data_IF_602383025380
#
_entry.id   IF_602383025380
#
_cell.length_a   1.000
_cell.length_b   1.000
_cell.length_c   1.000
_cell.angle_alpha   90.00
_cell.angle_beta   90.00
_cell.angle_gamma   90.00
#
_symmetry.space_group_name_H-M   'P 1'
#
loop_
_entity.id
_entity.type
_entity.pdbx_description
1 polymer ?
#
# COMPACT_ATOMS: atom_id res chain seq x y z
N UNK A 1 -21.06 2.45 -5.15
CA UNK A 1 -19.47 2.82 -4.16
C UNK A 1 -20.22 4.19 -3.19
N UNK A 2 -20.58 4.16 -1.93
CA UNK A 2 -20.54 4.91 -0.63
C UNK A 2 -18.88 5.63 -0.59
N UNK A 3 -19.18 6.36 0.07
CA UNK A 3 -17.90 7.42 0.45
C UNK A 3 -18.35 8.14 2.00
N UNK A 4 -17.25 8.02 2.81
CA UNK A 4 -17.50 8.51 3.93
C UNK A 4 -15.67 8.73 4.42
N UNK A 5 -15.73 10.28 4.65
CA UNK A 5 -14.55 10.96 5.11
C UNK A 5 -14.06 10.44 6.79
N UNK A 6 -12.90 10.34 6.78
CA UNK A 6 -11.94 9.85 8.15
C UNK A 6 -11.57 11.18 8.90
N UNK A 7 -11.71 10.89 10.09
CA UNK A 7 -12.95 10.33 11.14
C UNK A 7 -14.13 10.77 10.65
N UNK A 8 -15.28 9.87 11.02
CA UNK A 8 -16.54 10.13 10.33
C UNK A 8 -17.21 11.50 10.91
N UNK A 9 -16.79 12.06 12.17
CA UNK A 9 -17.27 13.44 12.88
C UNK A 9 -16.21 13.45 13.76
N UNK A 10 -15.55 14.42 13.25
CA UNK A 10 -14.83 15.99 14.06
C UNK A 10 -14.67 17.25 13.28
N UNK A 11 -14.73 17.90 13.36
CA UNK A 11 -13.93 19.43 13.13
C UNK A 11 -13.01 19.32 13.97
N UNK A 12 -11.86 20.41 13.22
CA UNK A 12 -10.82 19.71 13.84
C UNK A 12 -9.86 19.04 13.96
N UNK A 13 -10.35 17.58 14.16
CA UNK A 13 -9.23 16.44 13.96
C UNK A 13 -8.54 16.65 12.13
N UNK A 14 -7.25 15.81 12.28
CA UNK A 14 -6.46 15.54 11.15
C UNK A 14 -7.58 14.42 10.07
N UNK A 15 -7.40 14.96 8.81
CA UNK A 15 -7.45 14.16 8.12
C UNK A 15 -7.50 12.58 7.78
N UNK A 16 -7.97 11.67 8.18
CA UNK A 16 -7.01 10.41 8.63
C UNK A 16 -7.23 9.25 7.03
N UNK A 17 -8.33 9.57 6.36
CA UNK A 17 -8.65 8.71 4.94
C UNK A 17 -9.97 9.07 4.51
N UNK A 18 -10.25 8.21 3.67
CA UNK A 18 -11.52 8.32 2.81
C UNK A 18 -12.10 6.62 2.41
N UNK A 19 -13.06 6.44 3.11
CA UNK A 19 -13.68 4.83 3.60
C UNK A 19 -14.64 4.76 1.96
N UNK A 20 -14.72 3.72 1.42
CA UNK A 20 -15.48 3.28 0.44
C UNK A 20 -15.77 2.20 0.60
N UNK A 21 -17.20 2.13 0.57
CA UNK A 21 -18.44 1.04 0.14
C UNK A 21 -18.33 0.82 -1.21
N UNK A 22 -18.00 -0.56 -1.75
CA UNK A 22 -17.92 -1.11 -3.11
C UNK A 22 -18.80 -2.16 -3.07
N UNK A 23 -19.58 -2.08 -3.88
CA UNK A 23 -20.72 -2.81 -4.04
C UNK A 23 -20.69 -3.79 -5.41
N UNK A 24 -19.95 -3.80 -6.06
CA UNK A 24 -19.17 -4.56 -7.02
C UNK A 24 -18.33 -3.95 -8.15
N UNK A 25 -17.32 -4.57 -8.80
CA UNK A 25 -17.81 -6.06 -9.20
C UNK A 25 -17.18 -7.19 -8.29
N UNK A 26 -17.62 -7.69 -8.24
CA UNK A 26 -17.18 -9.30 -7.90
C UNK A 26 -15.80 -10.01 -8.17
N UNK A 27 -15.46 -9.74 -8.88
CA UNK A 27 -13.99 -9.98 -9.65
C UNK A 27 -13.61 -8.58 -10.16
N UNK A 28 -12.78 -8.13 -10.12
CA UNK A 28 -11.97 -7.02 -10.48
C UNK A 28 -11.09 -6.94 -11.98
N UNK A 29 -11.03 -6.56 -13.02
CA UNK A 29 -10.25 -6.49 -13.66
C UNK A 29 -8.87 -6.42 -13.43
N UNK A 30 -8.32 -6.20 -12.63
CA UNK A 30 -7.17 -6.18 -11.94
C UNK A 30 -6.82 -6.55 -10.51
N UNK A 31 -6.43 -8.03 -10.38
CA UNK A 31 -6.55 -8.79 -9.63
C UNK A 31 -5.77 -9.68 -9.52
N UNK A 32 -5.12 -9.94 -8.08
CA UNK A 32 -4.62 -11.61 -7.79
C UNK A 32 -5.14 -12.47 -8.06
N UNK A 33 -4.23 -13.67 -8.77
CA UNK A 33 -5.00 -15.00 -8.91
C UNK A 33 -3.74 -15.79 -8.16
N UNK A 34 -4.33 -16.79 -7.22
CA UNK A 34 -3.49 -17.93 -6.71
C UNK A 34 -3.70 -19.11 -6.75
N UNK A 35 -2.35 -19.72 -6.79
CA UNK A 35 -2.45 -21.47 -7.26
C UNK A 35 -2.03 -21.99 -6.12
N UNK A 36 -1.98 -23.19 -5.76
CA UNK A 36 -0.87 -24.03 -5.42
C UNK A 36 0.19 -24.30 -5.35
N UNK A 37 1.13 -24.39 -3.97
CA UNK A 37 2.94 -24.27 -3.98
C UNK A 37 3.17 -22.45 -4.21
N UNK A 38 2.71 -22.13 -3.68
CA UNK A 38 3.12 -20.10 -3.01
C UNK A 38 2.82 -19.45 -4.26
N UNK A 39 1.89 -19.80 -4.97
CA UNK A 39 1.86 -18.61 -6.45
C UNK A 39 0.98 -17.60 -6.81
N UNK A 40 1.38 -16.83 -7.44
CA UNK A 40 0.30 -15.37 -7.12
C UNK A 40 0.80 -15.08 -8.42
N UNK A 41 -0.13 -14.57 -9.32
CA UNK A 41 -0.40 -14.02 -10.80
C UNK A 41 -1.40 -13.07 -10.39
N UNK A 42 -0.62 -11.74 -10.81
CA UNK A 42 -1.35 -10.11 -11.11
C UNK A 42 -1.96 -10.40 -12.34
N UNK A 43 -3.14 -9.89 -12.44
CA UNK A 43 -4.04 -9.80 -14.15
C UNK A 43 -4.62 -8.54 -14.09
N UNK A 44 -4.20 -8.17 -14.82
CA UNK A 44 -5.36 -6.84 -15.45
C UNK A 44 -5.84 -7.01 -16.92
N UNK A 45 -7.23 -7.54 -16.66
CA UNK A 45 -8.06 -8.36 -17.57
C UNK A 45 -7.53 -9.69 -18.29
N UNK A 46 -6.99 -9.59 -19.56
CA UNK A 46 -6.33 -10.88 -19.73
C UNK A 46 -4.96 -10.80 -19.82
N UNK A 47 -4.43 -9.59 -19.53
CA UNK A 47 -2.79 -9.01 -19.34
C UNK A 47 -2.62 -10.10 -18.29
N UNK A 48 -0.77 -10.32 -18.14
CA UNK A 48 -0.15 -10.49 -17.05
C UNK A 48 0.43 -9.79 -16.50
N UNK A 49 0.45 -9.16 -15.50
CA UNK A 49 1.23 -7.79 -14.94
C UNK A 49 2.30 -8.41 -14.25
N UNK A 50 2.06 -9.23 -13.41
CA UNK A 50 3.00 -9.64 -12.08
C UNK A 50 3.03 -11.12 -12.31
N UNK A 51 4.33 -11.75 -11.91
CA UNK A 51 3.75 -13.22 -11.59
C UNK A 51 5.00 -12.81 -10.33
N UNK A 52 4.73 -14.20 -9.31
CA UNK A 52 5.01 -13.65 -8.08
C UNK A 52 4.81 -15.95 -7.39
N UNK A 53 5.79 -15.72 -6.61
CA UNK A 53 6.03 -16.68 -6.04
C UNK A 53 6.97 -16.68 -4.43
N UNK A 54 5.85 -17.33 -3.43
CA UNK A 54 6.57 -17.06 -2.11
C UNK A 54 8.28 -18.05 -2.16
N UNK A 55 9.19 -17.62 -0.85
CA UNK A 55 10.00 -18.34 -1.47
C UNK A 55 9.92 -19.38 -0.56
N UNK A 56 11.26 -20.55 -0.94
CA UNK A 56 10.83 -21.40 0.11
C UNK A 56 11.50 -21.63 1.31
N UNK A 57 11.73 -20.38 1.93
CA UNK A 57 12.25 -20.39 3.16
C UNK A 57 11.14 -19.46 4.08
N UNK A 58 10.06 -18.87 3.26
CA UNK A 58 8.70 -18.57 3.38
C UNK A 58 9.04 -17.31 4.59
N UNK A 59 9.99 -16.44 3.83
CA UNK A 59 10.84 -14.95 4.03
C UNK A 59 10.44 -14.35 3.11
N UNK A 60 9.61 -14.74 2.39
CA UNK A 60 9.81 -13.24 1.48
C UNK A 60 8.96 -14.18 -0.21
N UNK A 61 9.07 -13.51 -1.07
CA UNK A 61 8.67 -13.90 -2.74
C UNK A 61 9.74 -13.25 -3.67
N UNK A 62 9.66 -14.07 -4.58
CA UNK A 62 10.39 -14.00 -5.85
C UNK A 62 9.39 -13.18 -6.29
N UNK A 63 9.64 -12.30 -7.51
CA UNK A 63 8.77 -11.54 -8.84
C UNK A 63 9.12 -11.24 -9.88
N UNK A 64 8.36 -11.12 -11.18
CA UNK A 64 8.75 -11.09 -12.21
C UNK A 64 7.49 -9.84 -12.43
N UNK A 65 8.10 -8.90 -13.18
CA UNK A 65 7.16 -7.88 -14.03
C UNK A 65 7.22 -8.00 -15.42
N UNK A 66 5.95 -7.49 -16.03
CA UNK A 66 5.97 -8.13 -17.39
C UNK A 66 5.84 -6.72 -18.44
N UNK A 67 5.99 -5.89 -17.39
CA UNK A 67 5.86 -3.86 -18.61
C UNK A 67 4.64 -3.97 -18.86
N UNK A 68 3.27 -5.06 -18.80
CA UNK A 68 2.50 -4.88 -19.44
C UNK A 68 1.59 -3.72 -18.87
N UNK A 69 1.38 -3.26 -17.54
CA UNK A 69 0.76 -2.87 -16.47
C UNK A 69 0.30 -1.32 -17.63
N UNK A 70 -1.00 -1.46 -16.90
CA UNK A 70 -1.73 -0.03 -17.62
C UNK A 70 -2.34 0.70 -16.13
N UNK A 71 -2.23 2.04 -16.15
CA UNK A 71 -2.89 2.70 -14.88
C UNK A 71 -4.08 3.19 -15.07
N UNK A 72 -5.08 2.30 -13.98
CA UNK A 72 -7.08 2.94 -13.87
C UNK A 72 -7.01 4.16 -14.26
N UNK A 73 -6.05 5.11 -13.76
CA UNK A 73 -6.46 6.77 -13.37
C UNK A 73 -5.76 7.31 -14.76
N UNK A 74 -6.56 8.21 -14.86
CA UNK A 74 -6.11 8.57 -16.59
C UNK A 74 -5.32 10.35 -16.42
N UNK A 75 -4.50 10.17 -17.23
CA UNK A 75 -3.41 11.33 -17.19
C UNK A 75 -4.37 12.24 -16.65
N UNK A 76 -3.34 13.30 -15.34
CA UNK A 76 -3.81 14.32 -14.46
C UNK A 76 -2.97 15.07 -15.31
N UNK A 77 -3.44 16.44 -15.56
CA UNK A 77 -3.46 17.15 -16.20
C UNK A 77 -3.00 18.73 -14.82
N UNK A 78 -1.48 19.18 -15.41
CA UNK A 78 -1.26 19.83 -14.24
C UNK A 78 -1.73 21.21 -14.46
N UNK A 79 -2.74 21.86 -15.05
CA UNK A 79 -3.45 22.66 -14.56
C UNK A 79 -4.64 22.37 -12.96
N UNK A 80 -4.96 21.07 -12.96
CA UNK A 80 -5.97 20.53 -12.38
C UNK A 80 -5.33 20.66 -11.12
N UNK A 81 -3.84 19.96 -11.18
CA UNK A 81 -3.02 20.00 -9.92
C UNK A 81 -2.74 21.31 -9.12
N UNK A 82 -2.80 22.54 -10.10
CA UNK A 82 -2.40 23.92 -9.29
C UNK A 82 -4.04 24.27 -8.78
N UNK A 83 -4.80 24.13 -9.12
CA UNK A 83 -6.36 24.64 -8.69
C UNK A 83 -6.91 23.82 -7.65
N UNK A 84 -6.70 22.41 -7.65
CA UNK A 84 -6.32 22.01 -5.90
C UNK A 84 -5.44 22.14 -5.19
N UNK A 85 -4.29 22.42 -5.39
CA UNK A 85 -3.14 23.18 -4.34
C UNK A 85 -4.04 24.74 -3.61
N UNK A 86 -4.16 25.38 -4.78
CA UNK A 86 -4.64 26.77 -5.01
C UNK A 86 -6.39 26.95 -3.86
N UNK A 87 -6.77 26.19 -4.49
CA UNK A 87 -7.95 25.72 -3.39
C UNK A 87 -8.23 25.01 -2.01
N UNK A 88 -7.05 24.88 -1.67
CA UNK A 88 -6.69 23.76 -0.02
C UNK A 88 -5.87 24.65 0.71
N UNK A 89 -6.66 25.20 1.76
CA UNK A 89 -5.77 25.92 3.07
C UNK A 89 -5.01 25.18 3.55
N UNK A 90 -5.14 23.82 3.13
CA UNK A 90 -3.78 22.89 4.13
C UNK A 90 -3.70 21.46 3.43
N UNK A 91 -2.98 20.89 3.53
CA UNK A 91 -2.19 19.56 3.30
C UNK A 91 -3.59 17.84 3.58
N UNK A 92 -4.08 18.31 4.78
CA UNK A 92 -5.09 17.64 4.73
C UNK A 92 -6.47 17.59 4.07
N UNK A 93 -6.93 18.54 3.46
CA UNK A 93 -7.87 19.10 2.89
C UNK A 93 -7.57 19.08 1.65
N UNK A 94 -6.07 19.30 1.02
CA UNK A 94 -5.69 18.93 -0.31
C UNK A 94 -5.22 17.52 -0.38
N UNK A 95 -5.08 16.48 0.71
CA UNK A 95 -5.04 15.07 0.57
C UNK A 95 -6.53 14.46 0.32
N UNK A 96 -7.21 14.77 0.84
CA UNK A 96 -8.81 14.84 1.19
C UNK A 96 -9.07 14.81 -0.50
N UNK A 97 -9.25 16.02 -0.66
CA UNK A 97 -9.63 16.26 -2.47
C UNK A 97 -8.91 15.33 -3.33
N UNK A 98 -7.27 15.32 -3.14
CA UNK A 98 -7.37 14.36 -4.13
C UNK A 98 -8.04 12.97 -4.07
N UNK A 99 -7.99 12.53 -2.38
CA UNK A 99 -8.22 10.82 -2.73
C UNK A 99 -10.05 10.86 -2.90
N UNK A 100 -10.84 11.64 -3.27
CA UNK A 100 -12.04 12.25 -3.55
C UNK A 100 -11.61 12.52 -5.22
N UNK A 101 -10.92 12.55 -5.96
CA UNK A 101 -10.56 12.62 -6.99
C UNK A 101 -10.15 11.59 -7.51
N UNK A 102 -9.29 10.51 -7.24
CA UNK A 102 -9.01 8.98 -7.65
C UNK A 102 -9.84 8.07 -7.09
N UNK A 103 -10.89 8.31 -5.85
CA UNK A 103 -12.19 7.48 -5.85
C UNK A 103 -13.30 7.38 -7.11
N UNK A 104 -12.98 8.61 -7.47
CA UNK A 104 -13.98 8.63 -8.94
C UNK A 104 -13.05 8.24 -9.92
N UNK A 105 -11.97 8.30 -10.51
CA UNK A 105 -11.58 7.92 -11.65
C UNK A 105 -11.55 6.55 -10.87
N UNK A 106 -10.99 5.70 -9.87
CA UNK A 106 -11.00 4.44 -9.84
C UNK A 106 -12.41 3.56 -10.06
N UNK A 107 -13.70 4.35 -9.31
CA UNK A 107 -14.94 3.89 -9.71
C UNK A 107 -15.35 3.42 -10.99
N UNK A 108 -14.82 5.01 -12.24
CA UNK A 108 -15.49 4.70 -13.41
C UNK A 108 -14.60 4.13 -14.40
N UNK A 109 -13.18 3.54 -13.88
CA UNK A 109 -12.61 2.79 -14.41
C UNK A 109 -12.75 1.67 -14.92
N UNK A 110 -12.79 0.62 -15.50
CA UNK A 110 -12.75 -0.33 -16.40
C UNK A 110 -11.66 -1.38 -15.90
N UNK A 111 -10.51 -1.32 -15.39
CA UNK A 111 -9.64 -1.87 -15.02
C UNK A 111 -8.71 -1.79 -14.04
N UNK A 112 -9.22 -1.06 -13.19
CA UNK A 112 -8.91 -0.70 -11.55
C UNK A 112 -9.12 -2.42 -10.57
N UNK A 113 -8.83 -2.92 -9.51
CA UNK A 113 -8.59 -3.40 -8.34
C UNK A 113 -10.15 -3.37 -7.52
N UNK A 114 -10.81 -2.10 -7.65
CA UNK A 114 -11.94 -2.02 -6.90
C UNK A 114 -13.02 -3.21 -7.10
N UNK A 115 -13.05 -3.93 -6.30
CA UNK A 115 -14.32 -5.01 -6.00
C UNK A 115 -15.21 -5.04 -4.72
N UNK A 116 -16.31 -5.69 -4.95
CA UNK A 116 -16.88 -5.59 -3.66
C UNK A 116 -16.45 -5.95 -2.35
N UNK A 117 -16.65 -5.03 -1.56
CA UNK A 117 -16.34 -4.91 -0.26
C UNK A 117 -16.14 -3.24 0.52
N UNK A 118 -15.65 -3.49 1.25
CA UNK A 118 -15.15 -1.96 2.30
C UNK A 118 -13.91 -1.63 1.85
N UNK A 119 -13.21 -0.44 1.21
CA UNK A 119 -11.61 0.08 1.25
C UNK A 119 -11.92 1.34 1.75
N UNK A 120 -9.85 1.69 1.94
CA UNK A 120 -9.73 2.85 1.97
C UNK A 120 -8.74 3.29 1.52
N UNK A 121 -8.92 4.67 1.91
CA UNK A 121 -7.91 5.91 0.63
C UNK A 121 -7.16 6.42 1.99
N UNK A 122 -6.28 6.27 2.37
CA UNK A 122 -5.46 6.97 3.03
C UNK A 122 -3.78 7.57 2.52
N UNK A 123 -3.56 8.55 3.49
CA UNK A 123 -2.44 9.71 3.01
C UNK A 123 -0.87 8.39 4.18
N UNK A 124 0.24 8.43 3.08
CA UNK A 124 1.04 7.70 3.30
C UNK A 124 1.78 7.01 3.60
N UNK A 125 2.64 6.20 4.04
CA UNK A 125 3.00 5.13 3.92
C UNK A 125 2.37 3.82 4.72
N UNK A 126 2.57 3.03 4.66
CA UNK A 126 3.01 1.85 5.62
C UNK A 126 3.59 1.77 6.90
N UNK A 127 3.01 1.41 7.96
CA UNK A 127 3.93 1.63 9.21
C UNK A 127 5.28 1.22 9.24
N UNK A 128 5.46 0.03 8.65
CA UNK A 128 6.14 -1.34 8.30
C UNK A 128 7.25 -0.07 7.06
N UNK A 129 7.05 0.54 6.77
CA UNK A 129 7.69 1.05 5.56
C UNK A 129 9.29 0.68 5.82
N UNK A 130 10.38 0.62 4.90
CA UNK A 130 11.90 0.59 4.97
C UNK A 130 12.06 1.86 4.50
N UNK A 131 12.50 2.86 5.00
CA UNK A 131 13.28 3.90 4.19
C UNK A 131 14.45 4.00 3.12
N UNK A 132 15.01 2.54 3.25
CA UNK A 132 16.38 2.44 2.83
C UNK A 132 16.47 1.82 1.48
N UNK A 133 14.79 1.41 0.94
CA UNK A 133 14.73 0.74 0.00
C UNK A 133 14.65 2.42 -1.36
N UNK A 134 14.22 3.31 -0.88
CA UNK A 134 13.76 4.35 -1.54
C UNK A 134 15.31 4.94 -2.44
N UNK A 135 16.33 4.62 -2.15
CA UNK A 135 17.87 5.53 -2.57
C UNK A 135 17.62 4.10 -3.71
N UNK A 136 17.55 2.94 -3.61
CA UNK A 136 17.72 1.64 -4.51
C UNK A 136 16.91 2.02 -5.28
N UNK A 137 15.63 2.37 -5.09
CA UNK A 137 14.82 2.24 -6.41
C UNK A 137 15.20 3.45 -7.64
N UNK A 138 15.58 4.59 -6.73
CA UNK A 138 16.06 5.66 -7.31
C UNK A 138 17.26 5.53 -8.61
N UNK A 139 18.28 4.19 -8.11
CA UNK A 139 19.42 4.04 -8.74
C UNK A 139 18.67 2.39 -9.58
N UNK A 140 17.74 2.05 -9.63
CA UNK A 140 17.72 0.55 -10.01
C UNK A 140 16.45 -0.56 -9.65
N UNK A 141 15.46 -0.12 -10.61
CA UNK A 141 14.10 -0.48 -10.75
C UNK A 141 14.28 -2.07 -11.88
N UNK A 142 14.31 -3.14 -11.12
CA UNK A 142 14.81 -4.37 -11.47
C UNK A 142 13.43 -5.21 -12.46
N UNK A 143 13.21 -5.45 -13.26
CA UNK A 143 11.70 -6.24 -14.32
C UNK A 143 11.63 -7.87 -13.17
N UNK A 144 12.90 -7.87 -12.32
CA UNK A 144 12.95 -9.81 -11.18
C UNK A 144 13.74 -9.06 -10.57
N UNK A 145 12.92 -9.67 -9.38
CA UNK A 145 13.96 -10.28 -7.99
C UNK A 145 13.17 -10.61 -6.73
N UNK A 146 13.64 -10.18 -5.65
CA UNK A 146 12.81 -10.37 -4.29
C UNK A 146 12.30 -9.48 -3.55
N UNK A 147 11.10 -9.64 -2.58
CA UNK A 147 11.13 -8.82 -1.93
C UNK A 147 10.97 -9.80 -0.40
N UNK A 148 12.11 -9.61 0.42
CA UNK A 148 11.88 -10.01 1.74
C UNK A 148 10.97 -9.59 2.94
N UNK A 149 10.50 -10.67 3.40
CA UNK A 149 9.83 -10.53 4.52
C UNK A 149 10.28 -10.67 6.28
N UNK A 150 9.75 -9.97 7.07
CA UNK A 150 10.28 -9.95 8.34
C UNK A 150 12.00 -9.84 8.67
N UNK A 151 11.98 -9.29 9.83
CA UNK A 151 13.48 -9.09 9.94
C UNK A 151 14.53 -10.17 9.69
N UNK A 152 16.05 -10.12 9.12
CA UNK A 152 16.77 -10.47 9.10
C UNK A 152 17.49 -10.72 7.49
N UNK A 153 16.65 -10.20 6.91
CA UNK A 153 17.24 -9.81 5.57
C UNK A 153 17.52 -8.68 5.22
N UNK A 154 18.43 -8.00 4.53
CA UNK A 154 19.36 -7.03 4.44
C UNK A 154 18.38 -6.00 4.05
N UNK A 155 18.43 -5.04 4.37
CA UNK A 155 18.01 -3.26 4.20
C UNK A 155 16.89 -3.46 3.01
N UNK A 156 18.29 -3.87 1.92
CA UNK A 156 17.85 -3.42 0.49
C UNK A 156 17.08 -4.25 0.18
N UNK A 157 16.54 -5.30 0.32
CA UNK A 157 15.75 -6.24 -0.18
C UNK A 157 14.46 -6.48 0.76
N UNK A 158 13.76 -5.36 1.67
CA UNK A 158 12.64 -5.18 1.99
C UNK A 158 12.16 -3.74 1.13
N UNK A 159 11.05 -4.29 0.73
CA UNK A 159 10.63 -3.41 -0.66
C UNK A 159 9.31 -3.36 0.14
N UNK A 160 9.33 -1.87 0.39
CA UNK A 160 7.85 -1.14 0.37
C UNK A 160 6.85 -1.06 -0.56
N UNK A 161 7.62 -0.81 -1.85
CA UNK A 161 6.49 -0.11 -3.05
C UNK A 161 7.36 -0.97 -4.26
N UNK A 162 6.86 -1.74 -5.14
CA UNK A 162 6.84 -2.36 -5.96
C UNK A 162 6.14 -1.82 -7.22
N UNK A 163 6.86 -0.63 -8.28
CA UNK A 163 6.21 -0.24 -8.99
C UNK A 163 5.83 -1.67 -10.59
N UNK A 164 3.98 -1.29 -10.95
CA UNK A 164 3.70 -2.66 -12.04
C UNK A 164 4.26 -2.58 -13.10
N UNK A 165 4.95 -0.97 -13.40
CA UNK A 165 5.37 -1.20 -14.96
C UNK A 165 6.64 -0.49 -14.57
N UNK A 166 7.84 -0.45 -15.52
CA UNK A 166 9.14 0.32 -15.54
C UNK A 166 8.64 1.87 -15.19
N UNK A 167 9.80 2.37 -14.15
CA UNK A 167 10.02 3.84 -14.09
C UNK A 167 10.62 4.38 -15.74
N UNK A 168 9.87 5.69 -15.62
CA UNK A 168 10.28 6.30 -16.75
C UNK A 168 11.78 7.28 -17.03
N UNK A 169 12.15 7.08 -17.72
CA UNK A 169 14.18 7.85 -17.58
C UNK A 169 13.22 9.36 -17.01
N UNK A 170 14.80 9.77 -16.13
CA UNK A 170 14.55 11.15 -15.66
C UNK A 170 14.30 12.31 -16.60
N UNK A 171 14.57 12.30 -17.66
CA UNK A 171 14.66 13.06 -18.53
C UNK A 171 13.53 13.30 -19.97
N UNK A 172 12.78 12.13 -19.38
CA UNK A 172 11.81 11.92 -20.10
C UNK A 172 10.80 13.12 -20.24
N UNK A 173 9.39 13.61 -21.26
CA UNK A 173 8.97 15.04 -20.86
C UNK A 173 7.91 14.86 -19.87
N UNK A 174 7.28 13.95 -19.98
CA UNK A 174 6.26 13.29 -18.51
C UNK A 174 7.20 13.45 -17.10
N UNK A 175 8.40 12.99 -17.12
CA UNK A 175 8.72 13.08 -15.66
C UNK A 175 9.39 14.49 -15.66
N UNK A 176 10.66 15.26 -16.52
CA UNK A 176 10.33 16.65 -16.56
C UNK A 176 9.37 17.53 -15.94
N UNK A 177 7.81 17.24 -16.59
CA UNK A 177 6.71 18.08 -16.15
C UNK A 177 6.66 17.75 -15.05
N UNK A 178 6.42 16.31 -13.87
CA UNK A 178 6.00 16.58 -12.72
C UNK A 178 7.24 16.66 -12.24
N UNK A 179 8.29 16.44 -12.62
CA UNK A 179 9.64 17.32 -11.56
C UNK A 179 9.95 18.51 -11.35
N UNK A 180 8.70 19.37 -12.13
CA UNK A 180 8.68 20.92 -12.27
C UNK A 180 7.55 20.70 -10.82
N UNK A 181 6.66 20.22 -11.48
CA UNK A 181 5.18 20.08 -10.03
C UNK A 181 5.63 19.98 -8.92
N UNK A 182 6.85 18.99 -8.82
CA UNK A 182 7.81 18.26 -7.38
C UNK A 182 7.47 19.30 -7.06
N UNK A 183 8.75 20.70 -7.26
CA UNK A 183 9.54 21.17 -6.83
C UNK A 183 8.39 22.68 -7.07
N UNK A 184 7.00 22.97 -7.40
CA UNK A 184 6.45 23.73 -7.12
C UNK A 184 5.55 23.45 -5.73
N UNK A 185 5.15 22.04 -5.51
CA UNK A 185 4.73 21.78 -4.45
C UNK A 185 3.47 21.29 -4.67
N UNK A 186 3.18 21.23 -6.57
CA UNK A 186 1.76 20.45 -6.33
C UNK A 186 1.43 19.80 -7.07
N UNK A 187 2.80 18.80 -6.81
CA UNK A 187 2.55 17.10 -7.43
C UNK A 187 1.67 16.30 -7.00
N UNK A 188 0.46 16.19 -8.01
CA UNK A 188 -0.61 14.76 -7.05
C UNK A 188 0.12 13.67 -6.44
N UNK A 189 -0.38 13.18 -5.40
CA UNK A 189 -0.11 11.88 -4.42
C UNK A 189 -0.25 10.76 -5.83
N UNK A 190 1.09 9.73 -5.68
CA UNK A 190 1.28 8.66 -6.01
C UNK A 190 0.19 7.54 -5.71
N UNK A 191 -0.24 7.05 -6.16
CA UNK A 191 -1.51 6.05 -5.73
C UNK A 191 -1.09 4.53 -5.25
N UNK A 192 -0.88 4.14 -4.53
CA UNK A 192 -0.48 3.05 -4.25
C UNK A 192 -1.82 2.25 -3.99
N UNK A 193 -1.14 0.48 -3.68
CA UNK A 193 -2.37 -0.44 -4.01
C UNK A 193 -1.78 -1.57 -2.82
N UNK A 194 -1.89 -1.46 -1.32
CA UNK A 194 -1.48 -2.98 -0.66
C UNK A 194 -1.50 -4.47 -1.36
N UNK A 195 -0.98 -5.05 -1.29
CA UNK A 195 -0.98 -6.52 -1.56
C UNK A 195 -0.48 -7.33 -0.82
N UNK A 196 -1.42 -7.59 -0.10
CA UNK A 196 -1.29 -8.56 1.73
C UNK A 196 0.20 -9.65 0.79
N UNK A 197 -0.14 -10.32 0.02
CA UNK A 197 0.44 -11.73 -0.51
C UNK A 197 1.60 -11.31 -0.71
N UNK A 198 1.83 -9.72 -1.16
CA UNK A 198 3.75 -9.47 -1.64
C UNK A 198 4.16 -8.94 -0.39
N UNK A 199 3.46 -8.65 0.83
CA UNK A 199 3.58 -8.17 2.29
C UNK A 199 4.36 -6.42 1.12
N UNK A 200 3.66 -5.78 0.55
CA UNK A 200 4.02 -4.68 -0.15
C UNK A 200 3.03 -3.50 -0.89
N UNK A 201 3.32 -2.18 -0.89
CA UNK A 201 2.34 -1.40 -1.81
C UNK A 201 2.76 -1.86 -3.42
N UNK A 202 2.16 -2.10 -4.26
CA UNK A 202 2.13 -1.60 -5.71
C UNK A 202 1.96 -0.12 -6.26
N UNK A 203 2.62 0.40 -7.03
CA UNK A 203 2.23 1.58 -7.57
C UNK A 203 1.26 1.16 -8.81
N UNK A 204 0.09 1.67 -8.14
CA UNK A 204 -1.30 1.72 -9.07
C UNK A 204 -1.25 2.60 -9.80
N UNK A 205 -0.93 4.23 -9.49
CA UNK A 205 -0.92 5.08 -10.30
C UNK A 205 0.15 6.01 -10.14
N UNK A 206 0.47 6.66 -11.14
CA UNK A 206 1.61 7.82 -10.57
C UNK A 206 3.02 7.51 -10.64
N UNK A 207 3.39 6.51 -11.79
CA UNK A 207 4.95 6.04 -12.16
C UNK A 207 6.25 7.13 -12.89
N UNK A 208 5.18 7.89 -13.11
CA UNK A 208 6.10 8.98 -13.49
C UNK A 208 6.25 10.03 -12.82
N UNK A 209 5.31 10.25 -11.42
CA UNK A 209 5.25 11.50 -10.52
C UNK A 209 6.09 10.74 -9.36
N UNK A 210 6.25 9.34 -9.46
CA UNK A 210 7.41 8.40 -8.36
C UNK A 210 8.72 8.78 -9.09
N UNK A 211 9.23 8.70 -10.05
CA UNK A 211 10.19 8.88 -10.97
C UNK A 211 10.68 10.21 -10.83
N UNK A 212 9.92 11.22 -11.21
CA UNK A 212 9.92 12.55 -10.76
C UNK A 212 11.01 12.93 -9.64
N UNK A 213 9.79 12.57 -8.39
CA UNK A 213 10.19 12.88 -6.68
C UNK A 213 11.63 12.37 -6.69
N UNK A 214 11.80 10.91 -7.27
CA UNK A 214 13.40 10.32 -7.07
C UNK A 214 14.38 10.91 -7.67
N UNK A 215 13.78 11.63 -9.03
CA UNK A 215 14.92 12.53 -9.38
C UNK A 215 15.38 13.70 -8.88
N UNK A 216 14.20 14.19 -8.36
CA UNK A 216 14.50 15.29 -7.86
C UNK A 216 15.44 14.91 -5.57
N UNK A 217 15.77 13.79 -5.83
CA UNK A 217 16.38 13.24 -4.13
C UNK A 217 15.25 13.11 -3.27
N UNK A 218 14.25 13.15 -3.75
CA UNK A 218 13.07 13.32 -2.68
C UNK A 218 11.85 11.89 -2.71
N UNK A 219 10.92 12.55 -1.77
CA UNK A 219 9.78 11.39 -2.06
C UNK A 219 8.58 11.99 -2.63
N UNK A 220 7.27 11.00 -3.62
CA UNK A 220 6.30 12.15 -3.82
C UNK A 220 5.47 11.93 -2.70
N UNK A 221 4.22 13.04 -2.05
CA UNK A 221 2.90 12.77 -1.78
C UNK A 221 2.18 11.48 -1.92
N UNK A 222 1.68 10.54 -1.35
CA UNK A 222 1.01 9.20 -1.27
C UNK A 222 -0.37 8.98 -0.90
N UNK A 223 -0.80 8.23 -1.36
CA UNK A 223 -2.41 8.00 -1.05
C UNK A 223 -2.32 6.49 -1.50
N UNK A 224 -2.91 5.70 -0.07
CA UNK A 224 -2.43 4.17 -0.29
C UNK A 224 -4.01 3.61 -0.15
N UNK A 225 -4.60 2.86 -1.38
CA UNK A 225 -5.33 2.10 -1.37
C UNK A 225 -5.26 0.90 -0.84
N UNK A 226 -6.19 0.00 0.00
CA UNK A 226 -6.34 -1.35 0.57
C UNK A 226 -8.43 -1.58 0.72
N UNK A 227 -8.43 -3.03 1.17
CA UNK A 227 -8.89 -3.29 1.60
C UNK A 227 -9.56 -2.61 3.10
N UNK A 228 -10.44 -2.23 3.03
CA UNK A 228 -10.97 -2.76 4.96
C UNK A 228 -10.19 -4.13 5.44
N UNK A 229 -10.03 -3.80 6.95
CA UNK A 229 -9.37 -5.13 7.46
C UNK A 229 -10.80 -5.79 8.05
N UNK A 230 -10.68 -7.06 8.49
CA UNK A 230 -11.57 -7.93 9.08
C UNK A 230 -11.66 -7.61 10.33
N UNK A 231 -12.68 -7.01 10.79
CA UNK A 231 -12.96 -6.23 12.76
C UNK A 231 -12.70 -7.92 13.50
N UNK A 232 -13.05 -8.87 12.86
CA UNK A 232 -12.57 -10.17 13.86
C UNK A 232 -11.35 -10.02 14.05
N UNK A 233 -10.18 -10.22 13.33
CA UNK A 233 -9.36 -10.83 12.59
C UNK A 233 -8.16 -9.47 13.23
N UNK A 234 -8.58 -8.21 13.25
CA UNK A 234 -7.94 -6.90 14.28
C UNK A 234 -8.35 -7.33 15.72
N UNK A 235 -9.49 -7.51 16.16
CA UNK A 235 -9.51 -8.34 17.54
C UNK A 235 -8.54 -9.58 17.83
N UNK A 236 -8.80 -10.34 17.16
CA UNK A 236 -7.30 -11.81 17.29
C UNK A 236 -5.96 -10.90 17.13
N UNK A 237 -5.79 -9.88 16.21
CA UNK A 237 -4.30 -9.83 16.13
C UNK A 237 -4.12 -8.55 17.14
N UNK A 238 -4.92 -7.99 17.78
CA UNK A 238 -5.03 -7.25 19.23
C UNK A 238 -5.08 -7.91 20.33
N UNK A 239 -5.13 -9.32 20.73
CA UNK A 239 -5.04 -9.64 21.74
C UNK A 239 -4.12 -9.82 22.75
N UNK A 240 -2.87 -10.18 22.24
CA UNK A 240 -1.41 -10.26 23.04
C UNK A 240 -0.92 -8.50 23.50
N UNK A 241 -1.47 -7.85 22.95
CA UNK A 241 -1.10 -6.31 23.44
C UNK A 241 -2.10 -5.71 24.24
N UNK A 242 -3.49 -6.14 23.47
CA UNK A 242 -4.46 -5.98 24.73
C UNK A 242 -4.23 -6.86 26.13
N UNK A 243 -4.02 -8.03 26.36
CA UNK A 243 -3.99 -8.73 27.08
C UNK A 243 -1.94 -8.64 28.45
N UNK A 244 -1.13 -7.63 27.03
CA UNK A 244 -0.30 -6.84 27.92
C UNK A 244 -0.38 -5.42 28.47
N UNK A 245 -0.90 -5.09 28.01
CA UNK A 245 -2.00 -3.80 28.48
C UNK A 245 -2.83 -4.11 29.63
N UNK A 246 -3.63 -4.67 29.93
CA UNK A 246 -4.47 -5.48 31.26
C UNK A 246 -3.21 -5.85 32.39
N UNK A 247 -2.60 -6.80 31.97
CA UNK A 247 -1.26 -6.92 32.82
C UNK A 247 -0.13 -5.87 33.67
N UNK A 248 0.08 -4.65 32.79
CA UNK A 248 0.73 -3.75 33.08
C UNK A 248 0.00 -2.65 33.60
N UNK A 249 -1.28 -2.47 33.50
CA UNK A 249 -2.73 -1.55 33.84
C UNK A 249 -2.45 -2.23 35.59
N UNK A 250 -2.88 -3.12 35.65
CA UNK A 250 -3.22 -3.91 36.83
C UNK A 250 -2.02 -3.72 37.97
N UNK A 251 -0.41 -3.66 37.36
CA UNK A 251 0.88 -3.70 38.09
C UNK A 251 0.75 -2.11 38.73
N UNK A 252 0.28 -0.61 37.40
CA UNK A 252 0.88 0.37 37.91
C UNK A 252 -0.69 1.02 38.62
N UNK A 253 -1.73 0.39 38.97
CA UNK A 253 -3.05 0.37 39.95
C UNK A 253 -2.23 0.46 41.23
N UNK A 254 -2.24 -0.67 41.45
CA UNK A 254 -0.98 -1.49 42.87
C UNK A 254 -0.18 -0.48 43.26
N UNK A 255 0.62 0.07 42.29
CA UNK A 255 1.62 1.05 42.89
C UNK A 255 1.09 2.77 42.86
N UNK A 256 -0.01 2.94 42.40
CA UNK A 256 -0.76 3.88 42.76
C UNK A 256 -1.32 3.50 44.06
N UNK A 257 -1.88 2.96 44.37
CA UNK A 257 -2.87 2.57 45.47
C UNK A 257 -1.46 2.60 46.79
N UNK A 258 -0.29 1.79 46.16
CA UNK A 258 0.62 1.78 47.31
C UNK A 258 1.58 3.68 47.59
N UNK A 259 1.11 4.85 46.63
CA UNK A 259 1.08 5.89 46.67
C UNK A 259 2.33 6.36 45.96
N UNK A 260 2.60 5.59 44.80
CA UNK A 260 3.80 6.11 43.90
C UNK A 260 2.89 7.32 43.26
N UNK A 261 3.50 8.46 43.18
CA UNK A 261 3.30 9.89 42.75
C UNK A 261 3.39 10.06 40.94
N UNK A 262 4.02 8.96 40.74
CA UNK A 262 4.17 8.87 39.01
C UNK A 262 3.08 8.66 38.40
N UNK A 263 2.64 6.92 39.08
CA UNK A 263 1.57 5.86 38.65
C UNK A 263 0.71 6.87 37.45
N UNK A 264 -0.29 7.78 37.97
CA UNK A 264 -0.91 8.40 36.89
C UNK A 264 -0.64 8.37 35.66
N UNK A 265 0.96 8.87 35.60
CA UNK A 265 1.28 9.69 34.31
C UNK A 265 1.85 8.65 33.39
N UNK A 266 2.12 7.56 34.34
CA UNK A 266 2.83 6.10 34.08
C UNK A 266 1.05 5.28 33.27
N UNK A 267 -0.23 5.16 33.81
CA UNK A 267 -1.02 4.91 33.26
C UNK A 267 -1.63 5.43 31.98
N UNK A 268 -1.35 6.70 32.11
CA UNK A 268 -2.11 7.57 30.67
C UNK A 268 -0.93 7.30 29.55
N UNK A 269 0.42 6.94 29.91
CA UNK A 269 1.23 6.87 28.85
C UNK A 269 1.04 5.36 27.79
N UNK A 270 0.66 4.42 29.26
CA UNK A 270 0.10 3.39 28.83
C UNK A 270 -0.95 3.33 27.96
N UNK A 271 -1.85 3.99 28.56
CA UNK A 271 -2.97 4.09 27.46
C UNK A 271 -3.16 4.61 26.27
N UNK A 272 -2.38 5.59 26.19
CA UNK A 272 -1.78 6.34 24.98
C UNK A 272 -0.70 5.60 23.77
N UNK A 273 -0.03 4.71 24.22
CA UNK A 273 0.67 3.44 23.68
C UNK A 273 0.16 2.29 23.11
N UNK A 274 -1.34 1.58 24.07
CA UNK A 274 -1.98 1.09 23.09
C UNK A 274 -3.05 1.87 22.45
N UNK A 275 -3.17 2.96 22.01
CA UNK A 275 -4.67 3.34 21.35
C UNK A 275 -3.74 3.65 20.54
N UNK A 276 -2.26 4.00 20.14
CA UNK A 276 -0.98 3.92 19.17
C UNK A 276 -1.09 2.80 18.40
N UNK A 277 -0.73 1.38 18.81
CA UNK A 277 -0.84 0.09 18.79
C UNK A 277 -1.68 0.08 18.20
N UNK A 278 -3.01 -0.09 18.43
CA UNK A 278 -4.33 -0.13 18.19
C UNK A 278 -4.62 0.18 16.52
N UNK A 279 -4.27 1.97 16.73
CA UNK A 279 -4.25 2.56 15.83
C UNK A 279 -3.24 2.20 14.22
N UNK A 280 -2.03 1.92 14.99
CA UNK A 280 -1.20 1.08 13.71
C UNK A 280 -1.58 -0.01 13.09
N UNK A 281 -1.85 -1.05 13.90
CA UNK A 281 -2.80 -2.62 13.72
C UNK A 281 -4.30 -2.33 12.82
N UNK A 282 -4.94 -1.35 13.18
CA UNK A 282 -6.10 -0.75 11.98
C UNK A 282 -5.35 -0.38 10.59
N UNK A 283 -4.66 0.12 10.74
CA UNK A 283 -3.85 1.06 9.39
C UNK A 283 -2.88 0.31 9.08
N UNK A 284 -2.76 -0.86 9.15
CA UNK A 284 -1.30 -1.78 9.02
C UNK A 284 -2.20 -2.66 7.82
N UNK A 285 -1.21 -3.09 6.99
CA UNK A 285 -1.62 -4.41 6.05
C UNK A 285 -3.19 -5.03 6.34
N UNK A 286 -4.00 -4.99 5.33
CA UNK A 286 -5.33 -5.75 5.49
C UNK A 286 -5.10 -6.82 4.22
N UNK A 287 -5.60 -8.06 5.26
CA UNK A 287 -5.80 -9.21 3.85
C UNK A 287 -6.53 -8.87 2.67
N UNK A 288 -5.59 -8.74 1.51
CA UNK A 288 -6.54 -8.59 0.23
C UNK A 288 -6.92 -10.21 -0.23
N UNK A 289 -7.98 -9.78 -0.85
CA UNK A 289 -8.63 -11.04 -2.08
C UNK A 289 -7.65 -11.84 -2.94
N UNK A 290 -7.29 -12.96 -2.97
CA UNK A 290 -6.93 -13.50 -3.66
C UNK A 290 -8.20 -14.70 -4.44
N UNK A 291 -8.32 -14.94 -5.66
CA UNK A 291 -9.22 -15.40 -6.79
C UNK A 291 -8.31 -16.77 -6.84
N UNK A 292 -9.16 -17.88 -6.76
CA UNK A 292 -8.15 -19.11 -7.66
C UNK A 292 -8.10 -18.93 -9.10
N UNK A 293 -6.60 -19.62 -9.38
CA UNK A 293 -6.06 -19.07 -11.03
C UNK A 293 -6.79 -20.30 -11.35
N UNK A 294 -7.92 -20.33 -12.75
CA UNK A 294 -8.13 -21.76 -13.67
C UNK A 294 -7.15 -22.49 -14.13
N UNK A 295 -7.29 -23.71 -13.73
CA UNK A 295 -5.99 -24.69 -14.37
C UNK A 295 -4.86 -24.31 -13.16
N UNK A 296 -5.06 -23.84 -11.71
CA UNK A 296 -3.96 -23.98 -11.06
C UNK A 296 -2.85 -23.84 -11.35
N UNK A 297 -1.70 -24.44 -10.55
CA UNK A 297 -0.10 -24.87 -11.06
C UNK A 297 0.30 -24.56 -12.11
N UNK A 298 0.21 -25.48 -13.44
CA UNK A 298 -0.04 -25.86 -14.51
C UNK A 298 0.07 -25.15 -14.98
N UNK A 299 -1.45 -24.16 -14.59
CA UNK A 299 -1.42 -22.79 -16.28
C UNK A 299 -0.61 -21.81 -15.41
N UNK A 300 -0.13 -21.28 -13.85
CA UNK A 300 0.63 -20.61 -13.54
C UNK A 300 2.24 -20.84 -14.17
N UNK A 301 2.01 -22.28 -13.81
CA UNK A 301 4.09 -22.64 -14.94
C UNK A 301 4.31 -21.99 -16.28
N UNK A 302 2.67 -22.31 -16.82
CA UNK A 302 2.53 -22.09 -18.16
C UNK A 302 2.85 -20.13 -18.53
N UNK A 303 1.92 -19.69 -18.00
CA UNK A 303 2.55 -18.46 -17.95
C UNK A 303 4.10 -17.85 -17.50
N UNK A 304 4.02 -18.38 -16.53
CA UNK A 304 5.56 -18.12 -15.96
C UNK A 304 6.32 -18.24 -17.21
N UNK A 305 6.57 -19.53 -17.86
CA UNK A 305 7.21 -19.82 -19.48
C UNK A 305 7.02 -18.80 -20.42
N UNK A 306 6.07 -18.23 -20.52
CA UNK A 306 5.46 -17.47 -21.70
C UNK A 306 5.96 -15.74 -21.40
N UNK A 307 5.56 -14.94 -20.07
CA UNK A 307 5.55 -13.93 -19.93
C UNK A 307 6.89 -13.39 -19.12
N UNK A 308 7.76 -14.96 -18.40
CA UNK A 308 8.87 -14.23 -17.48
C UNK A 308 9.90 -15.51 -17.95
N UNK A 309 10.43 -15.56 -19.35
CA UNK A 309 11.71 -16.67 -19.71
C UNK A 309 12.75 -16.13 -19.08
N UNK A 310 13.13 -17.51 -18.50
CA UNK A 310 14.70 -17.53 -17.98
C UNK A 310 14.75 -16.94 -16.29
N UNK A 311 13.36 -16.75 -15.76
CA UNK A 311 12.91 -16.58 -14.68
C UNK A 311 13.12 -17.87 -13.65
N UNK A 312 14.10 -17.87 -12.78
CA UNK A 312 13.72 -19.24 -12.03
C UNK A 312 13.62 -18.88 -10.34
N UNK A 313 12.85 -19.38 -10.12
CA UNK A 313 12.20 -18.94 -8.27
C UNK A 313 12.70 -19.92 -7.88
N UNK A 314 13.07 -19.72 -6.60
CA UNK A 314 13.64 -20.92 -5.67
C UNK A 314 12.35 -22.55 -5.41
N UNK A 315 12.86 -23.19 -5.90
CA UNK A 315 11.42 -24.56 -5.81
C UNK A 315 11.55 -25.70 -5.12
N UNK A 316 12.76 -25.63 -4.26
CA UNK A 316 13.31 -26.56 -3.64
C UNK A 316 14.16 -25.90 -2.32
N UNK A 317 13.92 -26.53 -0.98
CA UNK A 317 15.01 -25.94 0.15
C UNK A 317 16.21 -26.67 0.15
#
# INVERSE_FOLDING_TARGET
MKRTTLPRSAEGVRWEGLALGVDGPARPPLRAEVADGRRLVLLQGDQVVLLARQRVTHHGVHYARTGRYTSPIPPLRAETARTYREACPDDDAWFARWAHHFASALRESGNGPLHEGDWHLRPGMSPYAVDAYWETLAQHDPDRGHIAWFCGSPAHDSRDLLPLRPLSAPDAPRVKACRRQYREGVLPPVVLWGISALDTSVVLDGHDRLAAALAEGGRPPVLRLNRAGLPELHALLAQPDLRAYEERIASLQRQRDAGDPLAPYKIANEGRRLAQLLHEAHSGGHLTRGWPLPGGSPAWDALARRHAPGWHPDTEN
#
